data_IF_331083311523
#
_entry.id   IF_331083311523
#
_cell.length_a   1.000
_cell.length_b   1.000
_cell.length_c   1.000
_cell.angle_alpha   90.00
_cell.angle_beta   90.00
_cell.angle_gamma   90.00
#
_symmetry.space_group_name_H-M   'P 1'
#
loop_
_entity.id
_entity.type
_entity.pdbx_description
1 polymer ?
#
# COMPACT_ATOMS: atom_id res chain seq x y z
N UNK A 1 12.88 12.38 9.46
CA UNK A 1 12.55 10.82 8.90
C UNK A 1 10.91 11.31 8.18
N UNK A 2 11.42 11.23 7.04
CA UNK A 2 9.79 11.76 6.00
C UNK A 2 9.04 10.14 5.10
N UNK A 3 7.62 10.76 6.26
CA UNK A 3 6.97 9.97 5.85
C UNK A 3 6.02 9.82 4.61
N UNK A 4 6.58 9.15 3.79
CA UNK A 4 5.40 9.99 2.50
C UNK A 4 4.12 8.43 2.58
N UNK A 5 2.97 9.57 2.78
CA UNK A 5 1.70 8.87 2.49
C UNK A 5 1.07 9.45 1.23
N UNK A 6 0.59 8.51 0.27
CA UNK A 6 -0.32 8.57 -0.90
C UNK A 6 -1.26 7.94 -0.81
N UNK A 7 -2.06 8.80 -1.94
CA UNK A 7 -3.30 7.81 -2.25
C UNK A 7 -3.28 6.81 -3.25
N UNK A 8 -4.06 5.91 -2.99
CA UNK A 8 -4.10 5.25 -4.38
C UNK A 8 -3.48 5.53 -5.75
N UNK A 9 -3.83 6.32 -6.28
CA UNK A 9 -4.06 7.13 -7.47
C UNK A 9 -2.45 7.63 -7.43
N UNK A 10 -2.13 8.35 -6.54
CA UNK A 10 -0.74 9.00 -6.16
C UNK A 10 0.12 8.08 -6.39
N UNK A 11 -0.04 7.11 -5.58
CA UNK A 11 0.98 5.99 -5.67
C UNK A 11 1.34 5.47 -6.87
N UNK A 12 -0.01 4.94 -7.79
CA UNK A 12 0.13 4.53 -9.12
C UNK A 12 0.82 5.52 -10.45
N UNK A 13 0.49 6.58 -9.59
CA UNK A 13 1.04 7.42 -10.72
C UNK A 13 2.77 7.76 -10.49
N UNK A 14 3.14 7.60 -9.20
CA UNK A 14 4.53 8.00 -9.17
C UNK A 14 4.92 6.67 -9.12
N UNK A 15 4.24 5.80 -9.64
CA UNK A 15 4.67 4.18 -9.18
C UNK A 15 4.11 3.24 -10.43
N UNK A 16 4.64 3.51 -11.88
CA UNK A 16 3.70 2.97 -12.64
C UNK A 16 4.16 1.20 -12.75
N UNK A 17 4.99 0.79 -12.41
CA UNK A 17 4.95 -0.59 -12.36
C UNK A 17 3.97 -0.88 -11.47
N UNK A 18 3.17 -0.47 -10.65
CA UNK A 18 2.13 -1.14 -9.54
C UNK A 18 0.93 -0.46 -10.35
N UNK A 19 0.12 -0.65 -11.50
CA UNK A 19 -1.38 -0.57 -11.41
C UNK A 19 -2.17 -0.57 -10.51
N UNK A 20 -3.04 0.53 -10.62
CA UNK A 20 -4.20 0.59 -9.95
C UNK A 20 -5.34 -0.69 -9.57
N UNK A 21 -5.44 -1.19 -10.47
CA UNK A 21 -6.11 -3.01 -10.01
C UNK A 21 -5.01 -3.81 -9.66
N UNK A 22 -4.23 -4.06 -9.55
CA UNK A 22 -3.51 -4.82 -8.88
C UNK A 22 -3.24 -4.02 -7.34
N UNK A 23 -3.13 -2.97 -7.19
CA UNK A 23 -3.08 -2.26 -6.04
C UNK A 23 -4.45 -2.48 -5.05
N UNK A 24 -5.06 -2.07 -5.77
CA UNK A 24 -6.82 -2.42 -5.31
C UNK A 24 -7.10 -3.71 -4.86
N UNK A 25 -6.63 -4.90 -5.83
CA UNK A 25 -6.93 -6.01 -5.21
C UNK A 25 -5.70 -6.12 -3.70
N UNK A 26 -4.21 -5.50 -3.70
CA UNK A 26 -3.23 -6.35 -2.41
C UNK A 26 -4.11 -5.69 -1.47
N UNK A 27 -4.91 -3.87 -1.59
CA UNK A 27 -5.75 -3.52 -0.37
C UNK A 27 -6.90 -4.38 -0.33
N UNK A 28 -7.54 -5.15 -0.89
CA UNK A 28 -8.80 -5.84 -0.65
C UNK A 28 -8.16 -7.10 0.44
N UNK A 29 -7.10 -7.27 -0.04
CA UNK A 29 -6.85 -8.40 0.63
C UNK A 29 -5.26 -8.48 1.88
N UNK A 30 -5.86 -6.74 2.10
CA UNK A 30 -4.64 -6.61 3.09
C UNK A 30 -4.66 -7.03 4.85
N UNK A 31 -5.80 -7.77 5.00
CA UNK A 31 -5.81 -8.02 6.27
C UNK A 31 -5.39 -9.77 6.31
N UNK A 32 -5.23 -10.58 5.05
CA UNK A 32 -4.63 -11.78 4.83
C UNK A 32 -3.40 -11.49 4.49
N UNK A 33 -2.91 -10.51 3.89
CA UNK A 33 -1.73 -10.82 2.92
C UNK A 33 -0.46 -9.83 4.01
N UNK A 34 -0.96 -8.72 5.17
CA UNK A 34 0.21 -8.39 6.13
C UNK A 34 0.40 -6.99 5.50
N UNK A 35 -0.33 -6.70 4.79
CA UNK A 35 -0.18 -5.05 4.28
C UNK A 35 -1.09 -3.93 5.47
N UNK A 36 -2.03 -4.57 5.75
CA UNK A 36 -2.70 -3.35 6.89
C UNK A 36 -1.67 -3.90 8.28
N UNK A 37 -1.32 -4.89 8.19
CA UNK A 37 -0.90 -5.34 9.78
C UNK A 37 0.67 -4.33 10.00
N UNK A 38 1.32 -4.66 8.47
CA UNK A 38 2.82 -4.00 8.28
C UNK A 38 2.85 -2.16 8.50
N UNK A 39 1.70 -1.78 8.73
CA UNK A 39 1.03 -0.31 8.70
C UNK A 39 1.70 0.05 7.20
N UNK A 40 1.59 -0.77 6.28
CA UNK A 40 1.83 -0.13 4.46
C UNK A 40 0.36 0.36 3.81
N UNK A 41 -0.57 0.18 4.75
CA UNK A 41 -1.72 0.64 4.40
C UNK A 41 -2.32 0.98 5.45
N UNK A 42 -2.70 2.77 5.16
CA UNK A 42 -3.28 3.61 6.37
C UNK A 42 -5.11 3.62 6.15
N UNK A 43 -6.04 3.34 7.06
CA UNK A 43 -7.39 3.72 6.64
C UNK A 43 -7.66 4.83 7.95
N UNK A 44 -7.98 6.22 7.05
CA UNK A 44 -8.48 7.62 7.59
C UNK A 44 -10.14 7.23 7.20
N UNK A 45 -10.73 7.07 8.15
CA UNK A 45 -12.51 7.20 7.93
C UNK A 45 -12.98 5.86 6.71
N UNK A 46 -12.91 6.84 5.39
CA UNK A 46 -13.71 6.77 4.07
C UNK A 46 -11.97 6.23 3.15
N UNK A 47 -10.74 7.06 3.52
CA UNK A 47 -9.98 7.21 2.45
C UNK A 47 -9.19 5.92 3.09
N UNK A 48 -8.47 5.57 2.06
CA UNK A 48 -7.15 4.61 2.34
C UNK A 48 -5.80 5.09 1.41
N UNK A 49 -4.80 5.06 2.46
CA UNK A 49 -4.06 5.91 2.15
C UNK A 49 -2.31 4.76 1.82
N UNK A 50 -1.55 5.26 1.17
CA UNK A 50 -0.17 4.27 1.23
C UNK A 50 1.00 4.55 1.90
N UNK A 51 1.21 3.87 2.68
CA UNK A 51 2.39 4.58 3.43
C UNK A 51 3.89 3.61 2.48
N UNK A 52 4.38 4.74 2.12
CA UNK A 52 5.53 4.46 0.88
C UNK A 52 6.24 3.74 1.41
N UNK A 53 7.01 4.16 1.97
CA UNK A 53 8.25 3.47 3.14
C UNK A 53 7.82 2.17 3.76
N UNK A 54 6.69 2.15 4.37
CA UNK A 54 5.90 0.80 4.83
C UNK A 54 5.66 -0.53 3.74
N UNK A 55 5.25 0.53 2.33
CA UNK A 55 4.87 -1.01 1.50
C UNK A 55 5.74 -1.30 0.95
N UNK A 56 7.32 -0.90 0.55
CA UNK A 56 7.94 -1.26 -0.27
C UNK A 56 8.81 -1.71 0.98
N UNK A 57 8.93 -1.88 2.14
CA UNK A 57 9.48 -2.74 3.27
C UNK A 57 9.23 -4.18 3.16
N UNK A 58 7.21 -3.96 3.10
CA UNK A 58 6.79 -5.08 3.05
C UNK A 58 6.48 -5.70 2.34
N UNK A 59 6.61 -5.37 0.93
CA UNK A 59 6.39 -5.66 -0.47
C UNK A 59 8.06 -6.19 -0.52
N UNK A 60 9.12 -6.05 -0.25
CA UNK A 60 10.29 -6.10 0.07
C UNK A 60 10.79 -7.58 0.73
N UNK A 61 10.08 -7.67 1.76
CA UNK A 61 9.74 -9.00 2.64
C UNK A 61 8.79 -10.25 2.36
N UNK A 62 8.27 -10.41 0.98
CA UNK A 62 7.52 -11.47 0.61
C UNK A 62 6.45 -10.97 0.81
N UNK A 63 5.86 -9.62 1.05
CA UNK A 63 3.71 -9.36 1.74
C UNK A 63 3.61 -9.85 0.11
N UNK A 64 3.77 -10.48 -1.13
CA UNK A 64 2.20 -10.72 -2.01
C UNK A 64 2.18 -12.41 -1.63
N UNK A 65 2.03 -12.86 -0.18
CA UNK A 65 1.57 -14.20 0.12
C UNK A 65 0.24 -14.30 -0.41
#
# INVERSE_FOLDING_TARGET
>A
MTINILTVKQFTQKHPAFPESGIRHKIFHSSANGMLSSGALIRDGRRVLINEERFFEWLLNGGTK
#
